data_IF_502279789064
#
_entry.id   IF_502279789064
#
_cell.length_a   1.000
_cell.length_b   1.000
_cell.length_c   1.000
_cell.angle_alpha   90.00
_cell.angle_beta   90.00
_cell.angle_gamma   90.00
#
_symmetry.space_group_name_H-M   'P 1'
#
loop_
_entity.id
_entity.type
_entity.pdbx_description
1 polymer ?
#
# COMPACT_ATOMS: atom_id res chain seq x y z
N UNK A 1 14.47 10.24 -3.92
CA UNK A 1 14.50 8.74 -3.75
C UNK A 1 15.25 7.82 -4.96
N UNK A 2 15.67 6.89 -4.35
CA UNK A 2 16.13 5.70 -5.37
C UNK A 2 15.27 4.51 -5.98
N UNK A 3 14.83 4.15 -6.58
CA UNK A 3 14.06 3.01 -7.12
C UNK A 3 15.09 2.17 -7.98
N UNK A 4 14.81 1.22 -7.27
CA UNK A 4 15.55 -0.02 -8.23
C UNK A 4 14.36 -0.77 -8.88
N UNK A 5 14.05 -0.83 -10.27
CA UNK A 5 12.90 -1.38 -11.09
C UNK A 5 13.24 -2.52 -11.23
N UNK A 6 12.74 -3.77 -11.23
CA UNK A 6 13.48 -5.26 -11.87
C UNK A 6 11.97 -5.82 -12.71
N UNK A 7 12.52 -6.03 -13.94
CA UNK A 7 11.52 -6.49 -14.97
C UNK A 7 12.03 -8.11 -15.05
N UNK A 8 11.41 -8.69 -14.04
CA UNK A 8 11.96 -10.55 -13.72
C UNK A 8 12.33 -11.23 -14.28
N UNK A 9 13.06 -12.47 -15.32
CA UNK A 9 12.93 -13.19 -16.15
C UNK A 9 14.34 -14.16 -15.85
N UNK A 10 13.73 -15.41 -16.25
CA UNK A 10 15.38 -16.47 -16.39
C UNK A 10 16.27 -16.00 -17.46
N UNK A 11 15.40 -15.70 -18.89
CA UNK A 11 16.52 -15.62 -19.68
C UNK A 11 17.25 -14.08 -20.00
N UNK A 12 16.09 -13.12 -19.20
CA UNK A 12 16.51 -12.04 -19.51
C UNK A 12 15.33 -11.56 -17.84
N UNK A 13 16.80 -11.26 -16.98
CA UNK A 13 16.47 -9.79 -15.83
C UNK A 13 16.72 -8.43 -16.35
N UNK A 14 15.47 -7.51 -16.25
CA UNK A 14 16.15 -6.40 -16.52
C UNK A 14 15.89 -5.46 -15.18
N UNK A 15 17.14 -4.66 -15.22
CA UNK A 15 17.40 -3.82 -13.55
C UNK A 15 17.42 -2.28 -14.11
N UNK A 16 17.08 -1.57 -13.86
CA UNK A 16 17.27 -0.11 -13.77
C UNK A 16 17.50 0.28 -12.52
N UNK A 17 17.93 1.46 -12.39
CA UNK A 17 18.16 2.59 -11.55
C UNK A 17 17.56 4.36 -11.57
N UNK A 18 16.74 4.39 -10.93
CA UNK A 18 16.45 5.68 -10.93
C UNK A 18 16.56 7.01 -9.40
N UNK A 19 16.10 8.11 -10.02
CA UNK A 19 16.02 8.93 -8.72
C UNK A 19 15.02 9.91 -9.00
N UNK A 20 14.36 10.07 -8.01
CA UNK A 20 13.38 10.95 -7.49
C UNK A 20 13.73 12.54 -7.12
N UNK A 21 13.13 13.62 -8.19
CA UNK A 21 13.42 14.78 -7.40
C UNK A 21 11.42 15.03 -6.69
N UNK A 22 11.47 15.53 -6.04
CA UNK A 22 10.07 16.40 -5.54
C UNK A 22 8.67 16.60 -7.21
N UNK A 23 7.85 16.22 -6.49
CA UNK A 23 6.67 16.14 -7.76
C UNK A 23 6.85 14.79 -8.46
N UNK A 24 7.27 14.76 -9.85
CA UNK A 24 6.88 13.75 -10.86
C UNK A 24 8.37 13.65 -11.62
N UNK A 25 9.13 14.75 -11.46
CA UNK A 25 10.35 14.45 -12.11
C UNK A 25 11.42 13.27 -11.72
N UNK A 26 11.73 12.87 -12.96
CA UNK A 26 12.91 10.97 -12.43
C UNK A 26 13.77 11.33 -13.65
N UNK A 27 14.87 10.36 -13.45
CA UNK A 27 16.18 10.75 -14.02
C UNK A 27 17.20 9.24 -13.97
N UNK A 28 16.77 8.83 -15.10
CA UNK A 28 17.64 7.21 -15.15
C UNK A 28 19.12 7.38 -14.38
N UNK A 29 19.72 7.07 -13.86
CA UNK A 29 21.01 6.82 -13.37
C UNK A 29 21.87 5.05 -14.26
N UNK A 30 21.02 4.65 -14.31
CA UNK A 30 21.73 3.11 -14.44
C UNK A 30 20.59 2.00 -15.20
N UNK A 31 21.24 1.02 -16.44
CA UNK A 31 20.05 -0.16 -16.75
C UNK A 31 21.11 -0.91 -17.09
N UNK A 32 20.53 -2.27 -16.71
CA UNK A 32 21.53 -3.80 -16.86
C UNK A 32 20.10 -4.69 -17.15
N UNK A 33 20.58 -5.68 -18.23
CA UNK A 33 20.10 -6.98 -17.91
C UNK A 33 20.60 -8.22 -18.13
N UNK A 34 20.82 -9.13 -16.90
CA UNK A 34 20.98 -9.86 -16.82
C UNK A 34 20.75 -11.22 -17.61
N UNK A 35 21.56 -11.98 -18.35
CA UNK A 35 21.11 -12.64 -19.48
C UNK A 35 22.08 -14.38 -18.92
N UNK A 36 20.92 -15.02 -19.04
CA UNK A 36 21.12 -17.18 -18.81
C UNK A 36 20.90 -17.38 -20.15
N UNK A 37 20.96 -18.62 -19.94
CA UNK A 37 20.97 -19.65 -21.57
C UNK A 37 19.78 -20.55 -21.00
N UNK A 38 18.99 -21.00 -21.61
CA UNK A 38 17.82 -22.04 -21.38
C UNK A 38 18.86 -23.34 -20.89
N UNK A 39 19.73 -23.60 -21.49
CA UNK A 39 20.63 -25.03 -21.70
C UNK A 39 21.04 -24.76 -20.39
N UNK A 40 21.58 -23.70 -19.44
CA UNK A 40 22.13 -24.30 -17.79
C UNK A 40 20.77 -24.45 -17.20
N UNK A 41 21.34 -25.39 -15.79
CA UNK A 41 20.47 -26.04 -15.11
C UNK A 41 19.85 -24.67 -14.29
N UNK A 42 18.71 -24.62 -14.00
CA UNK A 42 17.87 -23.62 -12.94
C UNK A 42 18.34 -22.86 -12.09
N UNK A 43 19.40 -23.97 -11.18
CA UNK A 43 19.99 -23.05 -10.07
C UNK A 43 21.26 -22.39 -10.30
N UNK A 44 21.48 -22.56 -11.39
CA UNK A 44 22.68 -21.68 -11.98
C UNK A 44 22.26 -20.27 -12.41
N UNK A 45 21.36 -20.66 -13.50
CA UNK A 45 20.31 -19.48 -13.76
C UNK A 45 19.81 -18.62 -12.96
N UNK A 46 19.49 -18.96 -11.66
CA UNK A 46 18.91 -18.27 -10.50
C UNK A 46 19.58 -17.47 -9.81
N UNK A 47 20.88 -18.66 -9.39
CA UNK A 47 22.39 -18.05 -9.04
C UNK A 47 22.81 -16.56 -9.33
N UNK A 48 22.96 -16.65 -10.57
CA UNK A 48 23.37 -15.42 -11.88
C UNK A 48 22.55 -14.29 -11.34
N UNK A 49 20.73 -14.35 -11.57
CA UNK A 49 19.67 -13.44 -11.13
C UNK A 49 20.51 -12.59 -9.92
N UNK A 50 20.19 -13.59 -8.79
CA UNK A 50 20.82 -13.05 -7.42
C UNK A 50 22.03 -12.24 -7.13
N UNK A 51 22.95 -13.06 -8.29
CA UNK A 51 24.15 -12.23 -8.01
C UNK A 51 24.96 -10.94 -8.08
N UNK A 52 23.84 -10.63 -9.92
CA UNK A 52 23.99 -9.36 -10.07
C UNK A 52 22.93 -8.14 -9.72
N UNK A 53 21.93 -8.74 -9.27
CA UNK A 53 20.52 -8.26 -8.41
C UNK A 53 21.41 -8.06 -7.23
N UNK A 54 22.15 -8.24 -6.00
CA UNK A 54 22.62 -8.29 -4.88
C UNK A 54 23.67 -7.60 -5.24
N UNK A 55 24.82 -7.20 -6.07
CA UNK A 55 25.88 -6.31 -6.44
C UNK A 55 25.36 -5.01 -6.94
N UNK A 56 24.10 -5.09 -7.70
CA UNK A 56 23.41 -4.22 -7.90
C UNK A 56 22.99 -3.24 -6.69
N UNK A 57 22.36 -3.73 -5.81
CA UNK A 57 22.17 -3.45 -4.53
C UNK A 57 22.79 -2.89 -3.65
N UNK A 58 24.30 -3.45 -3.24
CA UNK A 58 25.67 -3.10 -2.94
C UNK A 58 26.08 -1.60 -3.58
N UNK A 59 26.13 -1.56 -4.80
CA UNK A 59 26.49 -0.25 -5.45
C UNK A 59 26.13 0.62 -5.36
N UNK A 60 24.59 0.25 -5.81
CA UNK A 60 23.54 1.54 -5.96
C UNK A 60 22.68 2.17 -4.53
N UNK A 61 22.59 1.17 -4.01
CA UNK A 61 21.84 1.87 -2.66
C UNK A 61 20.54 2.06 -2.72
N UNK A 62 19.80 1.55 -3.40
CA UNK A 62 18.39 1.75 -3.77
C UNK A 62 17.43 1.97 -2.51
N UNK A 63 16.58 2.86 -1.98
CA UNK A 63 15.70 2.92 -1.13
C UNK A 63 14.77 1.86 -1.17
N UNK A 64 14.51 1.77 -2.21
CA UNK A 64 13.09 0.51 -2.45
C UNK A 64 13.83 -0.12 -4.11
N UNK A 65 13.46 -1.58 -3.83
CA UNK A 65 13.08 -2.29 -5.42
C UNK A 65 11.64 -2.40 -5.43
N UNK A 66 11.47 -2.13 -6.88
CA UNK A 66 9.92 -2.45 -7.86
C UNK A 66 10.16 -3.52 -8.63
N UNK A 67 9.68 -4.37 -7.99
CA UNK A 67 9.21 -5.87 -9.27
C UNK A 67 8.50 -5.90 -9.52
N UNK A 68 8.28 -6.55 -11.09
CA UNK A 68 6.62 -7.48 -11.84
C UNK A 68 6.12 -8.45 -11.11
N UNK A 69 5.07 -8.01 -11.08
CA UNK A 69 4.61 -9.26 -9.93
C UNK A 69 3.45 -9.92 -11.51
N UNK A 70 4.06 -11.63 -11.26
CA UNK A 70 3.66 -12.09 -12.51
C UNK A 70 2.24 -12.67 -12.05
N UNK A 71 1.52 -12.72 -12.82
CA UNK A 71 0.38 -13.75 -12.92
C UNK A 71 0.21 -14.56 -14.40
N UNK A 72 -0.33 -15.95 -13.46
CA UNK A 72 -0.50 -17.32 -14.54
C UNK A 72 -1.67 -17.16 -14.87
N UNK A 73 -2.38 -16.26 -15.81
CA UNK A 73 -3.30 -16.82 -16.36
C UNK A 73 -3.63 -17.94 -17.82
N UNK A 74 -2.68 -17.48 -18.38
CA UNK A 74 -2.43 -18.64 -20.21
C UNK A 74 -1.17 -19.18 -20.06
N UNK A 75 0.53 -18.67 -19.54
CA UNK A 75 1.18 -19.50 -19.88
C UNK A 75 2.19 -20.09 -18.77
N UNK A 76 1.67 -21.19 -17.96
CA UNK A 76 2.23 -21.52 -16.73
C UNK A 76 3.50 -22.22 -16.71
N UNK A 77 4.12 -22.56 -17.70
CA UNK A 77 5.42 -23.02 -17.93
C UNK A 77 6.60 -21.55 -17.96
N UNK A 78 6.49 -20.24 -18.23
CA UNK A 78 6.90 -19.48 -18.01
C UNK A 78 7.06 -18.43 -17.32
N UNK A 79 5.46 -18.45 -16.92
CA UNK A 79 5.12 -17.65 -15.20
C UNK A 79 6.33 -18.33 -14.15
N UNK A 80 6.38 -19.84 -13.73
CA UNK A 80 6.86 -19.89 -12.72
C UNK A 80 8.25 -20.24 -12.78
N UNK A 81 9.19 -19.71 -14.10
CA UNK A 81 10.22 -19.30 -13.55
C UNK A 81 10.78 -17.53 -13.61
N UNK A 82 9.93 -17.16 -13.83
CA UNK A 82 9.78 -15.19 -13.88
C UNK A 82 9.40 -15.22 -12.39
N UNK A 83 8.75 -16.05 -11.78
CA UNK A 83 8.12 -15.92 -10.49
C UNK A 83 9.38 -16.14 -9.44
N UNK A 84 9.93 -17.27 -9.61
CA UNK A 84 11.27 -17.45 -9.38
C UNK A 84 12.64 -16.67 -9.28
N UNK A 85 12.36 -15.95 -10.28
CA UNK A 85 13.47 -14.88 -10.57
C UNK A 85 13.07 -13.80 -9.94
N UNK A 86 11.68 -13.50 -9.65
CA UNK A 86 10.93 -12.35 -8.85
C UNK A 86 11.84 -12.71 -6.99
N UNK A 87 11.32 -13.98 -6.76
CA UNK A 87 11.49 -14.23 -5.71
C UNK A 87 12.72 -14.35 -5.62
N UNK A 88 13.28 -14.60 -5.98
CA UNK A 88 15.25 -14.71 -5.68
C UNK A 88 16.11 -12.75 -5.25
N UNK A 89 15.45 -12.09 -6.48
CA UNK A 89 15.53 -10.74 -6.06
C UNK A 89 15.23 -10.18 -4.82
N UNK A 90 13.31 -10.15 -4.80
CA UNK A 90 13.06 -10.15 -3.48
C UNK A 90 13.82 -10.49 -2.17
N UNK A 91 14.30 -11.74 -2.02
CA UNK A 91 15.22 -12.77 -1.35
C UNK A 91 16.48 -11.47 -1.22
N UNK A 92 17.06 -11.24 -2.03
CA UNK A 92 18.49 -10.52 -1.96
C UNK A 92 18.43 -9.15 -1.13
N UNK A 93 16.71 -8.87 -1.73
CA UNK A 93 16.33 -7.39 -0.98
C UNK A 93 16.34 -6.96 0.38
N UNK A 94 15.92 -8.30 0.75
CA UNK A 94 15.64 -8.56 1.96
C UNK A 94 16.41 -8.96 3.16
N UNK A 95 17.37 -9.40 2.30
CA UNK A 95 19.11 -9.47 3.05
C UNK A 95 19.40 -8.37 3.69
N UNK A 96 18.93 -7.23 2.80
CA UNK A 96 19.86 -6.14 2.78
C UNK A 96 18.63 -4.78 3.74
N UNK A 97 17.75 -5.21 4.40
CA UNK A 97 16.51 -4.69 4.42
C UNK A 97 16.06 -3.17 3.74
N UNK A 98 15.82 -3.97 2.31
CA UNK A 98 15.79 -2.73 1.07
C UNK A 98 14.19 -3.10 1.26
N UNK A 99 12.86 -2.69 1.25
CA UNK A 99 11.79 -2.69 1.11
C UNK A 99 11.15 -3.02 -0.49
N UNK A 100 10.41 -3.95 -0.81
CA UNK A 100 9.79 -4.27 -1.74
C UNK A 100 8.74 -4.40 -2.15
N UNK A 101 8.42 -3.53 -3.52
CA UNK A 101 7.23 -3.63 -4.09
C UNK A 101 7.02 -3.89 -5.45
N UNK A 102 5.99 -4.85 -5.26
CA UNK A 102 5.27 -5.73 -6.24
C UNK A 102 4.19 -5.13 -6.96
N UNK A 103 4.41 -4.40 -8.14
CA UNK A 103 3.32 -4.34 -9.17
C UNK A 103 2.66 -4.99 -10.39
N UNK A 104 1.81 -4.88 -10.74
CA UNK A 104 1.12 -5.22 -12.16
C UNK A 104 1.40 -4.90 -13.16
N UNK A 105 1.55 -5.53 -14.81
CA UNK A 105 1.96 -5.08 -15.79
C UNK A 105 0.48 -3.81 -16.24
N UNK A 106 -0.76 -4.14 -15.71
CA UNK A 106 -1.89 -3.12 -15.46
C UNK A 106 -1.47 -1.70 -14.80
N UNK A 107 -1.41 -2.07 -13.91
CA UNK A 107 -0.81 -1.21 -12.92
C UNK A 107 0.58 0.11 -13.61
N UNK A 108 1.59 -0.94 -13.92
CA UNK A 108 2.88 0.18 -14.86
C UNK A 108 2.48 0.93 -16.45
N UNK A 109 1.09 0.15 -17.00
CA UNK A 109 0.74 1.13 -18.24
C UNK A 109 -0.27 1.87 -17.55
N UNK A 110 -0.97 2.08 -16.60
CA UNK A 110 -1.80 2.70 -16.39
C UNK A 110 -1.08 3.94 -15.82
N UNK A 111 -0.12 4.03 -14.68
CA UNK A 111 0.28 5.27 -14.08
C UNK A 111 1.61 5.92 -15.23
N UNK A 112 1.95 5.26 -16.47
CA UNK A 112 2.73 5.72 -17.48
C UNK A 112 2.42 6.67 -18.48
N UNK A 113 0.48 5.73 -18.67
CA UNK A 113 -0.02 6.10 -20.37
C UNK A 113 -1.24 6.49 -20.13
N UNK A 114 -2.08 6.19 -18.47
CA UNK A 114 -3.41 6.37 -18.55
C UNK A 114 -4.23 5.06 -18.76
N UNK A 115 -3.75 4.45 -19.23
CA UNK A 115 -4.70 2.76 -20.01
C UNK A 115 -3.40 1.94 -19.18
N UNK A 116 -4.74 0.94 -18.38
CA UNK A 116 -3.58 -0.17 -18.17
C UNK A 116 -3.37 -1.42 -19.90
N UNK A 117 -3.97 -0.97 -20.78
CA UNK A 117 -3.88 -1.60 -22.50
C UNK A 117 -2.94 -1.05 -23.59
N UNK A 118 -1.85 -0.51 -22.32
CA UNK A 118 -1.22 0.24 -23.43
C UNK A 118 0.13 -0.77 -24.00
N UNK A 119 0.28 -0.86 -25.42
CA UNK A 119 1.30 -1.89 -26.13
C UNK A 119 2.43 -1.26 -25.74
N UNK A 120 4.07 -1.94 -26.25
CA UNK A 120 5.25 -2.06 -25.94
C UNK A 120 5.95 -0.75 -26.83
N UNK A 121 5.06 -0.25 -27.48
CA UNK A 121 6.05 0.88 -28.46
C UNK A 121 5.34 1.91 -27.73
N UNK A 122 4.25 1.80 -27.36
CA UNK A 122 3.35 3.35 -26.42
C UNK A 122 4.23 3.26 -25.46
N UNK A 123 4.56 2.33 -24.45
CA UNK A 123 5.48 2.04 -23.08
C UNK A 123 6.49 2.88 -23.24
N UNK A 124 7.65 1.89 -24.48
CA UNK A 124 9.02 2.51 -24.87
C UNK A 124 8.86 4.23 -25.04
N UNK A 125 7.65 4.55 -25.88
CA UNK A 125 7.67 6.18 -26.42
C UNK A 125 7.59 7.07 -24.65
N UNK A 126 6.59 6.58 -23.90
CA UNK A 126 6.44 7.62 -23.32
C UNK A 126 7.27 7.33 -21.98
N UNK A 127 8.04 5.91 -21.52
CA UNK A 127 9.27 6.10 -21.00
C UNK A 127 11.06 7.07 -21.84
N UNK A 128 10.97 6.82 -22.78
CA UNK A 128 11.90 8.02 -23.35
C UNK A 128 11.79 9.11 -22.87
N UNK A 129 9.96 9.71 -23.34
CA UNK A 129 9.72 11.04 -23.29
C UNK A 129 9.57 11.77 -21.99
N UNK A 130 9.41 10.85 -20.09
CA UNK A 130 8.97 10.99 -19.14
C UNK A 130 10.78 10.80 -18.71
N UNK A 131 11.62 10.21 -18.83
CA UNK A 131 13.28 10.69 -18.78
C UNK A 131 14.09 11.51 -19.29
N UNK A 132 13.54 12.27 -20.48
CA UNK A 132 14.01 13.27 -21.40
C UNK A 132 15.02 12.53 -22.42
N UNK A 133 15.13 11.53 -22.65
CA UNK A 133 16.23 10.63 -23.29
C UNK A 133 15.98 11.13 -25.01
N UNK A 134 16.83 10.96 -25.24
CA UNK A 134 17.50 11.57 -26.67
C UNK A 134 17.02 10.13 -27.41
N UNK A 135 16.96 9.24 -27.17
CA UNK A 135 16.64 7.50 -28.02
C UNK A 135 15.98 6.65 -27.04
N UNK A 136 15.70 5.78 -27.06
CA UNK A 136 15.05 4.51 -26.76
C UNK A 136 15.34 3.94 -26.34
N UNK A 137 15.68 3.70 -24.33
CA UNK A 137 16.48 3.03 -23.48
C UNK A 137 16.76 1.60 -24.20
N UNK A 138 17.86 1.48 -23.86
CA UNK A 138 18.92 0.32 -24.74
C UNK A 138 19.61 -0.29 -23.43
N UNK A 139 19.84 -1.99 -23.22
CA UNK A 139 18.79 -2.57 -24.34
C UNK A 139 17.43 -2.49 -24.41
N UNK A 140 16.79 -3.59 -25.37
CA UNK A 140 15.46 -3.29 -25.30
C UNK A 140 14.48 -3.96 -24.15
N UNK A 141 15.06 -4.68 -23.11
CA UNK A 141 14.39 -4.81 -21.63
C UNK A 141 14.53 -3.58 -20.72
N UNK A 142 15.34 -2.56 -20.75
CA UNK A 142 15.74 -1.72 -19.35
C UNK A 142 14.69 -0.73 -19.98
N UNK A 143 13.56 -0.77 -21.02
CA UNK A 143 12.44 0.77 -20.74
C UNK A 143 11.24 -0.48 -19.40
N UNK A 144 11.56 -1.40 -19.14
CA UNK A 144 10.03 -2.37 -18.86
C UNK A 144 10.58 -2.36 -17.49
N UNK A 145 11.60 -2.55 -17.15
CA UNK A 145 12.46 -2.07 -15.67
C UNK A 145 12.05 -0.38 -15.12
N UNK A 146 12.71 -0.01 -16.36
CA UNK A 146 12.47 1.61 -16.16
C UNK A 146 11.25 2.05 -15.94
N UNK A 147 10.05 1.83 -16.45
CA UNK A 147 8.89 1.76 -16.11
C UNK A 147 8.00 1.20 -14.95
N UNK A 148 9.21 0.29 -14.37
CA UNK A 148 8.77 -0.40 -13.29
C UNK A 148 9.01 0.69 -11.93
N UNK A 149 10.32 1.22 -11.99
CA UNK A 149 10.61 2.32 -11.15
C UNK A 149 9.67 3.68 -11.26
N UNK A 150 9.97 4.00 -12.02
CA UNK A 150 8.89 5.44 -12.36
C UNK A 150 7.87 4.99 -12.34
N UNK A 151 6.71 3.87 -12.62
CA UNK A 151 5.69 3.59 -11.79
C UNK A 151 5.60 3.55 -10.16
N UNK A 152 6.58 2.70 -9.34
CA UNK A 152 6.70 2.57 -8.07
C UNK A 152 7.01 4.29 -7.66
N UNK A 153 7.74 4.69 -8.07
CA UNK A 153 8.00 6.55 -7.89
C UNK A 153 6.60 7.38 -7.51
N UNK A 154 5.88 7.02 -8.51
CA UNK A 154 4.58 8.07 -8.89
C UNK A 154 3.62 7.19 -7.92
N UNK A 155 3.55 6.33 -7.63
CA UNK A 155 2.16 5.59 -6.90
C UNK A 155 2.67 5.51 -5.08
N UNK A 156 3.78 5.52 -4.78
CA UNK A 156 4.01 5.34 -3.43
C UNK A 156 3.99 6.41 -2.75
N UNK A 157 4.30 7.94 -3.02
CA UNK A 157 3.70 9.17 -2.45
C UNK A 157 2.01 9.16 -1.97
N UNK A 158 1.33 8.91 -2.83
CA UNK A 158 -0.29 8.49 -3.45
C UNK A 158 -0.70 7.35 -2.19
N UNK A 159 0.00 6.27 -2.28
CA UNK A 159 -0.08 5.44 -1.11
C UNK A 159 -0.21 5.30 0.30
N UNK A 160 0.93 6.26 0.12
CA UNK A 160 1.25 6.85 1.55
C UNK A 160 -0.07 7.84 2.20
N UNK A 161 -0.35 9.00 1.42
CA UNK A 161 -1.74 9.72 1.04
C UNK A 161 -2.96 9.16 1.58
N UNK A 162 -3.21 8.07 0.54
CA UNK A 162 -4.55 7.45 1.11
C UNK A 162 -4.12 6.60 2.26
N UNK A 163 -3.11 5.81 2.51
CA UNK A 163 -3.29 5.37 3.63
C UNK A 163 -3.52 6.11 4.64
N UNK A 164 -2.70 7.58 5.08
CA UNK A 164 -2.62 8.39 6.06
C UNK A 164 -4.07 8.97 6.44
N UNK A 165 -4.95 9.18 5.21
CA UNK A 165 -6.01 9.45 5.25
C UNK A 165 -7.42 8.38 5.49
N UNK A 166 -7.20 7.36 5.41
CA UNK A 166 -7.52 5.72 5.69
C UNK A 166 -7.82 5.89 7.38
N UNK A 167 -6.50 5.68 7.87
CA UNK A 167 -6.24 6.15 9.13
C UNK A 167 -6.79 7.08 9.77
N UNK A 168 -6.82 8.26 9.10
CA UNK A 168 -8.00 9.46 9.62
C UNK A 168 -9.10 8.89 10.32
N UNK A 169 -9.90 8.60 8.75
CA UNK A 169 -10.93 8.26 8.42
C UNK A 169 -11.48 7.07 9.97
N UNK A 170 -10.95 6.32 10.03
CA UNK A 170 -11.16 5.41 11.27
C UNK A 170 -10.79 5.29 12.32
N UNK A 171 -9.62 6.42 12.65
CA UNK A 171 -9.73 7.09 13.89
C UNK A 171 -10.70 7.90 14.19
N UNK A 172 -11.31 8.95 13.24
CA UNK A 172 -12.42 9.89 13.61
C UNK A 172 -13.82 9.01 13.34
N UNK A 173 -13.94 8.00 13.18
CA UNK A 173 -15.27 7.34 12.61
C UNK A 173 -15.12 6.11 14.64
N UNK A 174 -13.98 6.05 14.93
CA UNK A 174 -14.03 5.36 16.55
C UNK A 174 -14.35 6.09 17.21
N UNK A 175 -13.57 7.40 17.17
CA UNK A 175 -13.89 8.36 17.86
C UNK A 175 -15.65 8.62 18.15
N UNK A 176 -16.30 8.57 16.71
CA UNK A 176 -17.83 9.39 17.04
C UNK A 176 -18.51 8.43 17.64
N UNK A 177 -18.64 6.62 17.06
CA UNK A 177 -19.03 5.99 17.57
C UNK A 177 -18.78 5.47 19.56
N UNK A 178 -17.86 5.95 20.29
CA UNK A 178 -17.65 6.39 21.52
C UNK A 178 -18.31 7.43 21.72
N UNK A 179 -18.33 8.17 20.77
CA UNK A 179 -19.16 9.70 21.60
C UNK A 179 -20.76 9.50 21.66
N UNK A 180 -20.76 8.57 20.34
CA UNK A 180 -22.44 8.10 20.79
C UNK A 180 -22.95 7.19 21.68
N UNK A 181 -21.82 6.40 22.10
CA UNK A 181 -22.42 5.21 22.78
C UNK A 181 -22.06 5.82 24.08
N UNK A 182 -21.54 6.86 24.81
CA UNK A 182 -21.27 7.50 26.09
C UNK A 182 -22.48 8.37 26.29
N UNK A 183 -23.33 9.24 25.03
CA UNK A 183 -24.00 9.96 24.84
C UNK A 183 -25.73 8.71 25.23
N UNK A 184 -25.75 7.74 24.73
CA UNK A 184 -26.80 7.00 24.74
C UNK A 184 -26.72 6.40 26.45
N UNK A 185 -26.04 6.11 26.89
CA UNK A 185 -25.24 5.41 28.71
C UNK A 185 -25.72 6.47 29.55
N UNK A 186 -25.34 7.57 29.43
CA UNK A 186 -26.06 9.16 30.01
C UNK A 186 -27.29 8.99 29.84
N UNK A 187 -27.69 9.47 28.32
CA UNK A 187 -29.05 9.38 28.46
C UNK A 187 -30.43 8.44 29.04
N UNK A 188 -29.46 7.20 29.18
CA UNK A 188 -30.30 5.75 29.82
C UNK A 188 -30.00 6.00 31.61
N UNK A 189 -28.71 6.79 32.05
CA UNK A 189 -28.73 7.08 33.57
C UNK A 189 -29.99 8.10 33.92
N UNK A 190 -30.02 8.99 33.16
CA UNK A 190 -30.68 10.17 33.38
C UNK A 190 -32.19 10.26 33.06
N UNK A 191 -32.65 8.76 32.58
CA UNK A 191 -33.84 8.52 32.41
C UNK A 191 -34.62 7.86 33.96
N UNK A 192 -33.78 7.35 34.94
CA UNK A 192 -34.11 6.64 36.32
C UNK A 192 -34.31 7.79 36.91
N UNK A 193 -34.41 9.07 37.19
CA UNK A 193 -34.74 10.17 37.77
C UNK A 193 -35.97 10.46 37.93
N UNK A 194 -37.00 10.00 36.85
CA UNK A 194 -38.09 10.13 36.72
C UNK A 194 -38.90 9.70 37.95
N UNK A 195 -39.04 11.26 39.00
CA UNK A 195 -39.85 11.18 39.85
C UNK A 195 -41.42 10.69 39.67
N UNK A 196 -41.46 9.37 40.26
CA UNK A 196 -43.43 8.51 40.52
C UNK A 196 -43.89 9.75 41.02
N UNK A 197 -45.19 10.27 40.51
CA UNK A 197 -45.73 11.03 40.87
C UNK A 197 -46.95 10.38 41.74
N UNK A 198 -47.52 9.18 41.31
CA UNK A 198 -47.86 8.11 42.49
C UNK A 198 -47.37 8.18 43.50
N UNK A 199 -45.89 7.89 43.97
CA UNK A 199 -45.39 7.79 45.29
C UNK A 199 -45.01 8.87 46.08
N UNK A 200 -44.82 10.01 45.19
CA UNK A 200 -45.08 11.57 45.79
C UNK A 200 -46.33 11.90 46.20
N UNK A 201 -47.45 11.56 45.27
CA UNK A 201 -48.80 12.04 46.04
C UNK A 201 -48.95 10.74 47.46
N UNK A 202 -48.74 9.87 47.51
CA UNK A 202 -48.91 8.74 48.53
C UNK A 202 -48.16 9.34 50.04
N UNK A 203 -47.06 9.73 49.67
CA UNK A 203 -46.17 10.38 50.71
C UNK A 203 -46.94 12.04 51.47
N UNK A 204 -47.72 12.35 50.24
CA UNK A 204 -48.19 13.52 50.47
C UNK A 204 -49.41 13.73 52.16
N UNK A 205 -50.44 12.59 51.22
CA UNK A 205 -51.10 11.97 52.04
C UNK A 205 -50.74 11.06 52.73
N UNK A 206 -50.03 10.34 53.61
CA UNK A 206 -49.36 10.34 54.43
C UNK A 206 -49.17 11.40 55.65
N UNK A 207 -48.80 12.55 55.02
CA UNK A 207 -47.84 13.57 55.82
C UNK A 207 -49.42 14.13 56.25
N UNK A 208 -50.29 14.35 55.59
CA UNK A 208 -51.98 14.91 55.49
C UNK A 208 -52.49 14.18 56.92
N UNK A 209 -52.53 13.23 57.00
CA UNK A 209 -53.16 12.00 57.72
C UNK A 209 -52.83 12.02 58.90
N UNK A 210 -50.81 12.09 59.24
CA UNK A 210 -50.21 12.89 60.29
C UNK A 210 -50.90 13.77 61.28
N UNK A 211 -51.59 14.91 60.42
CA UNK A 211 -51.79 15.57 61.02
C UNK A 211 -53.56 16.31 61.57
N UNK A 212 -54.22 15.01 61.07
CA UNK A 212 -54.99 14.99 61.63
C UNK A 212 -55.64 14.45 62.87
N UNK A 213 -54.52 13.69 63.65
CA UNK A 213 -54.38 13.20 64.48
C UNK A 213 -54.67 13.65 65.77
N UNK A 214 -53.79 14.96 66.28
CA UNK A 214 -53.45 15.33 67.23
C UNK A 214 -54.43 16.94 67.25
N UNK A 215 -56.28 16.88 66.61
CA UNK A 215 -56.84 17.53 67.42
C UNK A 215 -58.28 16.92 67.87
N UNK A 216 -57.73 16.34 69.05
CA UNK A 216 -58.91 15.27 69.99
C UNK A 216 -58.85 15.98 71.32
N UNK A 217 -59.70 17.05 71.51
CA UNK A 217 -60.04 17.91 73.14
C UNK A 217 -60.74 16.76 73.87
N UNK A 218 -60.10 16.57 74.73
CA UNK A 218 -61.01 16.39 76.17
C UNK A 218 -61.17 17.30 76.81
N UNK A 219 -61.87 16.81 77.66
CA UNK A 219 -62.84 18.65 78.64
C UNK A 219 -62.21 17.46 80.14
#
# INVERSE_FOLDING_TARGET
MRVMGVDPGLTRCGLALIVTAPGRAVTALDVDVVRTTSDEPLERRLRAVHSVADEWMEIHRPDVVAIERVFAQNQVSTAMGTAQAAGVVALAAAYREIPVAFHTPSEVKAAITGSGRADKKQMTLMITRILGLQKPPSPADAADALALAVCHSWRAPMQGRVASLNAHVARSRAGFEAKVAAAREAAASDGTGRRDPAADQERARAAARGMARTKGVRW
#
